data_IF_478593387076
#
_entry.id   IF_478593387076
#
_cell.length_a   1.000
_cell.length_b   1.000
_cell.length_c   1.000
_cell.angle_alpha   90.00
_cell.angle_beta   90.00
_cell.angle_gamma   90.00
#
_symmetry.space_group_name_H-M   'P 1'
#
loop_
_entity.id
_entity.type
_entity.pdbx_description
1 polymer ?
#
# COMPACT_ATOMS: atom_id res chain seq x y z
N UNK A 1 -14.96 34.74 -26.63
CA UNK A 1 -14.46 35.98 -26.18
C UNK A 1 -12.97 34.86 -25.09
N UNK A 2 -12.08 34.89 -25.17
CA UNK A 2 -11.14 34.58 -24.63
C UNK A 2 -11.23 34.25 -23.46
N UNK A 3 -11.27 32.74 -22.28
CA UNK A 3 -11.29 32.21 -21.58
C UNK A 3 -9.29 31.80 -21.26
N UNK A 4 -8.98 32.85 -20.34
CA UNK A 4 -7.87 32.29 -19.92
C UNK A 4 -7.93 31.69 -18.49
N UNK A 5 -7.59 30.91 -18.32
CA UNK A 5 -7.04 30.08 -16.69
C UNK A 5 -7.12 31.21 -15.30
N UNK A 6 -7.84 30.29 -14.28
CA UNK A 6 -6.99 30.24 -12.92
C UNK A 6 -8.18 30.03 -12.34
N UNK A 7 -8.36 28.74 -12.32
CA UNK A 7 -9.23 28.05 -11.73
C UNK A 7 -8.84 27.20 -10.20
N UNK A 8 -9.36 28.27 -9.18
CA UNK A 8 -9.27 27.20 -7.53
C UNK A 8 -10.68 26.71 -7.17
N UNK A 9 -10.45 25.60 -6.95
CA UNK A 9 -11.80 25.07 -7.06
C UNK A 9 -11.81 24.55 -5.48
N UNK A 10 -13.17 25.08 -4.81
CA UNK A 10 -13.57 24.57 -3.68
C UNK A 10 -15.05 24.22 -3.56
N UNK A 11 -15.11 22.96 -2.92
CA UNK A 11 -15.99 21.75 -2.59
C UNK A 11 -16.78 22.22 -0.94
N UNK A 12 -18.24 22.37 -1.27
CA UNK A 12 -18.63 22.37 0.12
C UNK A 12 -19.86 21.86 0.18
N UNK A 13 -19.92 20.96 0.73
CA UNK A 13 -21.34 19.92 0.65
C UNK A 13 -22.28 20.53 1.92
N UNK A 14 -23.05 21.56 1.76
CA UNK A 14 -24.28 22.27 2.61
C UNK A 14 -25.30 21.03 2.27
N UNK A 15 -25.31 20.34 3.24
CA UNK A 15 -26.76 19.84 3.98
C UNK A 15 -28.13 21.26 4.11
N UNK A 16 -28.47 21.34 2.96
CA UNK A 16 -30.04 22.61 3.38
C UNK A 16 -30.99 22.01 4.52
N UNK A 17 -30.62 22.26 5.36
CA UNK A 17 -32.09 21.78 6.66
C UNK A 17 -33.47 21.57 6.04
N UNK A 18 -34.15 20.91 5.76
CA UNK A 18 -35.57 20.76 5.29
C UNK A 18 -35.92 20.66 4.02
N UNK A 19 -35.04 19.85 2.96
CA UNK A 19 -35.33 19.81 1.60
C UNK A 19 -34.57 18.87 0.80
N UNK A 20 -35.51 17.97 -0.03
CA UNK A 20 -34.96 16.39 -0.10
C UNK A 20 -33.89 16.99 -2.03
N UNK A 21 -33.65 18.10 -1.91
CA UNK A 21 -32.89 18.21 -2.91
C UNK A 21 -30.69 18.77 -1.96
N UNK A 22 -30.20 17.89 -3.35
CA UNK A 22 -28.76 18.48 -3.01
C UNK A 22 -27.94 19.22 -3.91
N UNK A 23 -27.09 20.35 -3.60
CA UNK A 23 -26.78 21.20 -4.39
C UNK A 23 -24.94 20.40 -4.55
N UNK A 24 -24.55 20.65 -5.86
CA UNK A 24 -23.59 20.47 -6.24
C UNK A 24 -22.51 21.37 -6.96
N UNK A 25 -21.86 21.97 -6.22
CA UNK A 25 -20.90 23.24 -6.35
C UNK A 25 -19.64 23.11 -7.29
N UNK A 26 -19.62 23.34 -8.49
CA UNK A 26 -18.76 23.30 -9.01
C UNK A 26 -18.31 24.37 -10.12
N UNK A 27 -17.50 25.13 -10.33
CA UNK A 27 -16.68 26.19 -11.09
C UNK A 27 -17.93 27.18 -11.56
N UNK A 28 -18.53 28.08 -10.20
CA UNK A 28 -19.46 29.19 -10.65
C UNK A 28 -20.55 28.52 -11.72
N UNK A 29 -20.99 27.07 -11.62
CA UNK A 29 -21.84 26.30 -12.48
C UNK A 29 -22.58 25.66 -11.36
N UNK A 30 -23.31 26.60 -11.03
CA UNK A 30 -24.19 25.45 -9.82
C UNK A 30 -25.36 24.48 -10.69
N UNK A 31 -25.08 23.34 -10.30
CA UNK A 31 -25.75 22.08 -10.40
C UNK A 31 -26.76 21.73 -9.64
N UNK A 32 -27.90 21.70 -10.50
CA UNK A 32 -29.16 21.71 -9.42
C UNK A 32 -30.05 20.23 -9.76
N UNK A 33 -29.54 19.29 -9.16
CA UNK A 33 -29.72 18.01 -8.76
C UNK A 33 -31.14 17.54 -8.01
N UNK A 34 -32.01 17.18 -8.89
CA UNK A 34 -33.62 16.77 -7.97
C UNK A 34 -33.56 15.37 -7.63
N UNK A 35 -32.58 14.98 -8.11
CA UNK A 35 -32.45 13.27 -7.56
C UNK A 35 -31.14 12.59 -7.13
N UNK A 36 -30.83 11.83 -6.53
CA UNK A 36 -29.24 10.71 -6.48
C UNK A 36 -29.45 10.54 -7.92
N UNK A 37 -29.60 9.93 -8.38
CA UNK A 37 -29.62 9.12 -9.72
C UNK A 37 -28.67 10.45 -10.55
N UNK A 38 -29.67 11.81 -10.75
CA UNK A 38 -29.48 13.16 -11.46
C UNK A 38 -28.39 13.79 -11.36
N UNK A 39 -27.97 13.91 -10.36
CA UNK A 39 -26.03 13.68 -9.05
C UNK A 39 -25.14 13.32 -9.87
N UNK A 40 -25.91 11.28 -9.84
CA UNK A 40 -24.61 10.64 -10.16
C UNK A 40 -24.12 10.92 -11.79
N UNK A 41 -25.21 10.87 -12.59
CA UNK A 41 -25.21 11.20 -14.45
C UNK A 41 -24.36 12.27 -14.40
N UNK A 42 -24.30 13.62 -13.45
CA UNK A 42 -24.08 14.73 -13.63
C UNK A 42 -22.34 14.46 -13.59
N UNK A 43 -22.13 13.89 -12.33
CA UNK A 43 -20.49 13.60 -11.93
C UNK A 43 -19.88 12.52 -12.83
N UNK A 44 -21.26 11.85 -13.34
CA UNK A 44 -19.98 10.68 -14.80
C UNK A 44 -19.53 11.63 -15.67
N UNK A 45 -20.66 12.13 -16.07
CA UNK A 45 -20.36 12.87 -17.45
C UNK A 45 -18.63 14.22 -17.21
N UNK A 46 -18.80 14.41 -16.33
CA UNK A 46 -17.75 15.71 -15.79
C UNK A 46 -16.47 14.87 -15.31
N UNK A 47 -16.59 13.82 -14.89
CA UNK A 47 -14.95 13.05 -15.02
C UNK A 47 -15.07 12.28 -15.96
N UNK A 48 -15.55 11.60 -17.02
CA UNK A 48 -15.37 10.82 -17.75
C UNK A 48 -15.20 11.52 -19.13
N UNK A 49 -15.87 12.64 -19.46
CA UNK A 49 -15.79 13.38 -20.57
C UNK A 49 -14.53 14.38 -20.80
N UNK A 50 -14.38 14.54 -19.62
CA UNK A 50 -12.96 15.02 -19.36
C UNK A 50 -11.68 14.53 -19.54
N UNK A 51 -11.55 13.46 -19.15
CA UNK A 51 -10.56 12.13 -19.34
C UNK A 51 -10.48 11.46 -20.36
N UNK A 52 -11.41 11.23 -21.25
CA UNK A 52 -11.18 10.92 -22.46
C UNK A 52 -10.93 11.53 -23.62
N UNK A 53 -10.71 12.85 -23.64
CA UNK A 53 -10.19 13.42 -24.82
C UNK A 53 -8.72 13.45 -25.11
N UNK A 54 -8.06 12.32 -25.92
CA UNK A 54 -6.83 11.93 -26.09
C UNK A 54 -6.19 13.25 -26.61
N UNK A 55 -6.54 14.04 -27.19
CA UNK A 55 -6.29 15.39 -28.23
C UNK A 55 -4.96 16.55 -27.34
N UNK A 56 -5.49 16.41 -25.50
CA UNK A 56 -5.07 17.60 -24.85
C UNK A 56 -3.71 16.34 -23.77
N UNK A 57 -2.99 16.69 -24.81
CA UNK A 57 -1.04 16.15 -24.14
C UNK A 57 -0.34 17.20 -23.12
N UNK A 58 -1.41 17.93 -22.42
CA UNK A 58 -1.64 18.60 -21.00
C UNK A 58 -1.89 18.05 -20.05
N UNK A 59 -0.64 17.22 -19.83
CA UNK A 59 -0.86 16.67 -18.14
C UNK A 59 -1.67 18.05 -17.20
N UNK A 60 -2.12 17.13 -16.60
CA UNK A 60 -3.02 17.96 -15.00
C UNK A 60 -2.16 18.93 -14.08
N UNK A 61 -2.10 20.01 -13.53
CA UNK A 61 -1.59 20.49 -13.02
C UNK A 61 -1.87 19.84 -11.53
N UNK A 62 -1.30 19.01 -10.66
CA UNK A 62 -1.10 17.96 -9.57
C UNK A 62 -2.38 18.67 -8.60
N UNK A 63 -2.93 19.57 -8.37
CA UNK A 63 -4.07 20.17 -7.71
C UNK A 63 -5.34 19.85 -8.46
N UNK A 64 -5.72 19.92 -9.80
CA UNK A 64 -6.34 19.53 -10.49
C UNK A 64 -6.99 18.08 -10.11
N UNK A 65 -5.49 17.66 -10.33
CA UNK A 65 -5.47 15.89 -10.61
C UNK A 65 -5.97 15.41 -9.26
N UNK A 66 -5.91 16.05 -8.18
CA UNK A 66 -6.28 15.92 -6.57
C UNK A 66 -7.77 16.20 -6.48
N UNK A 67 -8.20 16.85 -7.09
CA UNK A 67 -9.80 17.86 -7.57
C UNK A 67 -10.62 16.50 -7.81
N UNK A 68 -10.36 16.10 -8.86
CA UNK A 68 -10.84 15.38 -10.25
C UNK A 68 -11.16 13.89 -9.18
N UNK A 69 -10.03 13.44 -8.62
CA UNK A 69 -10.04 12.13 -8.07
C UNK A 69 -11.06 12.10 -6.79
N UNK A 70 -11.17 13.38 -5.64
CA UNK A 70 -12.17 13.67 -4.52
C UNK A 70 -13.01 13.69 -4.74
N UNK A 71 -13.39 14.38 -6.36
CA UNK A 71 -15.34 14.03 -6.89
C UNK A 71 -15.29 12.79 -7.21
N UNK A 72 -14.17 12.42 -7.79
CA UNK A 72 -14.44 10.59 -8.41
C UNK A 72 -14.76 9.64 -7.20
N UNK A 73 -13.81 10.14 -6.29
CA UNK A 73 -14.18 9.36 -4.83
C UNK A 73 -15.36 9.40 -3.88
N UNK A 74 -16.48 10.26 -4.00
CA UNK A 74 -17.71 10.49 -3.57
C UNK A 74 -18.85 9.65 -4.41
N UNK A 75 -18.09 9.87 -5.95
CA UNK A 75 -19.28 9.05 -6.89
C UNK A 75 -19.26 7.78 -7.12
N UNK A 76 -18.20 7.46 -6.59
CA UNK A 76 -17.63 6.10 -6.54
C UNK A 76 -18.09 4.62 -5.49
N UNK A 77 -17.77 5.87 -4.25
CA UNK A 77 -17.88 5.58 -3.28
C UNK A 77 -19.60 5.16 -2.83
N UNK A 78 -20.39 5.84 -3.93
CA UNK A 78 -22.04 5.63 -3.48
C UNK A 78 -22.25 4.35 -4.29
N UNK A 79 -21.73 4.75 -5.56
CA UNK A 79 -21.90 3.69 -6.69
C UNK A 79 -21.56 1.74 -6.05
N UNK A 80 -20.58 1.92 -5.08
CA UNK A 80 -20.05 0.58 -4.43
C UNK A 80 -20.93 0.24 -3.70
N UNK A 81 -21.68 0.99 -2.53
CA UNK A 81 -23.23 0.03 -2.55
C UNK A 81 -24.26 -0.67 -2.85
N UNK A 82 -24.15 0.11 -4.04
CA UNK A 82 -25.05 -0.46 -4.87
C UNK A 82 -24.34 -1.67 -5.99
N UNK A 83 -23.67 -1.20 -6.49
CA UNK A 83 -22.84 -1.98 -7.70
C UNK A 83 -21.51 -2.06 -7.47
N UNK A 84 -20.83 -3.07 -6.84
CA UNK A 84 -19.26 -2.68 -6.36
C UNK A 84 -18.33 -2.98 -7.86
N UNK A 85 -18.75 -4.04 -8.43
CA UNK A 85 -17.98 -4.61 -9.90
C UNK A 85 -18.11 -3.21 -10.67
N UNK A 86 -19.64 -2.49 -11.04
CA UNK A 86 -19.43 -1.22 -11.89
C UNK A 86 -18.41 -0.09 -11.01
N UNK A 87 -18.53 0.11 -10.02
CA UNK A 87 -17.47 0.65 -8.91
C UNK A 87 -16.17 0.51 -9.27
N UNK A 88 -15.84 -0.49 -9.30
CA UNK A 88 -14.39 -1.05 -9.57
C UNK A 88 -14.08 -0.96 -11.05
N UNK A 89 -14.67 -1.20 -11.80
CA UNK A 89 -14.81 -0.79 -13.56
C UNK A 89 -14.36 0.74 -13.67
N UNK A 90 -15.59 1.33 -12.95
CA UNK A 90 -15.48 3.53 -13.14
C UNK A 90 -13.91 3.51 -12.66
N UNK A 91 -13.41 3.00 -11.26
CA UNK A 91 -11.83 2.81 -10.99
C UNK A 91 -10.93 2.91 -11.59
N UNK A 92 -10.81 1.38 -12.43
CA UNK A 92 -10.06 1.10 -13.63
C UNK A 92 -10.06 2.69 -14.70
N UNK A 93 -11.37 2.61 -15.41
CA UNK A 93 -11.20 3.45 -16.53
C UNK A 93 -11.01 4.94 -15.74
N UNK A 94 -11.25 5.74 -14.87
CA UNK A 94 -10.29 6.80 -14.31
C UNK A 94 -9.00 6.34 -14.44
N UNK A 95 -8.41 5.01 -13.26
CA UNK A 95 -7.03 4.86 -13.72
C UNK A 95 -6.45 5.22 -15.44
N UNK A 96 -7.12 4.63 -16.02
CA UNK A 96 -6.51 4.22 -17.36
C UNK A 96 -6.24 5.73 -18.34
N UNK A 97 -7.31 6.52 -17.96
CA UNK A 97 -8.29 7.90 -18.44
C UNK A 97 -7.08 8.82 -17.78
N UNK A 98 -6.41 8.83 -16.61
CA UNK A 98 -6.04 9.72 -16.08
C UNK A 98 -4.51 8.90 -16.52
N UNK A 99 -3.44 10.04 -16.78
CA UNK A 99 -2.26 9.33 -16.74
C UNK A 99 -1.68 10.00 -15.77
N UNK A 100 -1.69 9.22 -14.65
CA UNK A 100 -1.40 9.60 -12.87
C UNK A 100 -0.03 10.15 -12.76
N UNK A 101 0.40 10.78 -12.19
CA UNK A 101 1.53 11.18 -12.19
C UNK A 101 2.47 10.33 -10.99
N UNK A 102 1.40 9.80 -9.71
CA UNK A 102 2.40 8.67 -9.18
C UNK A 102 1.48 7.55 -9.30
N UNK A 103 1.07 6.58 -9.98
CA UNK A 103 0.73 5.58 -9.84
C UNK A 103 0.23 4.48 -9.41
N UNK A 104 1.14 4.36 -8.56
CA UNK A 104 1.31 3.73 -6.86
C UNK A 104 0.67 4.06 -5.84
N UNK A 105 -0.05 5.12 -5.70
CA UNK A 105 -0.91 6.03 -4.66
C UNK A 105 -2.49 6.25 -5.17
N UNK A 106 -2.97 5.71 -6.21
CA UNK A 106 -3.40 6.58 -7.22
C UNK A 106 -5.29 5.89 -5.80
N UNK A 107 -5.31 4.50 -5.47
CA UNK A 107 -6.01 4.21 -4.05
C UNK A 107 -6.03 4.80 -2.97
N UNK A 108 -4.94 5.14 -2.87
CA UNK A 108 -5.02 6.41 -1.50
C UNK A 108 -5.28 7.67 -1.56
N UNK A 109 -5.67 8.00 -2.86
CA UNK A 109 -6.44 9.29 -2.95
C UNK A 109 -7.97 9.14 -2.94
N UNK A 110 -8.51 7.92 -2.78
CA UNK A 110 -9.75 7.77 -3.01
C UNK A 110 -9.80 7.22 -1.93
N UNK A 111 -9.96 7.51 -0.38
CA UNK A 111 -10.31 6.96 0.66
C UNK A 111 -11.76 6.20 1.11
N UNK A 112 -12.92 7.34 0.77
CA UNK A 112 -14.23 6.89 0.43
C UNK A 112 -14.86 5.54 0.17
N UNK A 113 -14.17 5.38 -1.45
CA UNK A 113 -14.61 4.17 -2.45
C UNK A 113 -13.86 3.17 -1.76
N UNK A 114 -12.64 3.24 -1.64
CA UNK A 114 -11.57 2.34 -0.56
C UNK A 114 -12.66 1.21 0.08
N UNK A 115 -13.02 2.74 1.20
CA UNK A 115 -14.20 1.96 2.25
C UNK A 115 -15.43 1.45 2.07
N UNK A 116 -15.77 1.97 0.72
CA UNK A 116 -17.20 1.11 0.36
C UNK A 116 -16.88 -0.29 -0.56
N UNK A 117 -15.83 -0.51 -0.74
CA UNK A 117 -15.37 -1.90 -1.40
C UNK A 117 -14.45 -2.10 -0.47
N UNK A 118 -14.23 -1.79 0.31
CA UNK A 118 -13.74 -3.06 1.86
C UNK A 118 -14.79 -4.04 2.03
N UNK A 119 -15.58 -4.20 1.86
CA UNK A 119 -17.09 -4.66 2.31
C UNK A 119 -17.52 -5.56 1.64
N UNK A 120 -17.14 -5.07 -0.06
CA UNK A 120 -17.87 -6.27 -1.16
C UNK A 120 -16.63 -7.13 -1.86
N UNK A 121 -15.53 -7.12 -0.81
CA UNK A 121 -14.26 -7.78 -1.73
C UNK A 121 -14.54 -9.20 -2.62
N UNK A 122 -15.70 -9.45 -1.81
CA UNK A 122 -15.48 -11.30 -2.71
C UNK A 122 -16.09 -11.25 -3.57
N UNK A 123 -16.46 -9.70 -4.13
CA UNK A 123 -17.58 -9.74 -5.48
C UNK A 123 -16.33 -9.03 -6.49
N UNK A 124 -15.47 -8.78 -5.83
CA UNK A 124 -14.51 -7.93 -7.34
C UNK A 124 -13.04 -8.57 -6.87
N UNK A 125 -12.92 -9.60 -5.99
CA UNK A 125 -11.25 -10.01 -5.88
C UNK A 125 -10.92 -10.97 -7.31
N UNK A 126 -12.11 -11.68 -7.80
CA UNK A 126 -11.60 -12.21 -9.17
C UNK A 126 -11.49 -11.40 -10.26
N UNK A 127 -11.83 -10.44 -10.21
CA UNK A 127 -12.31 -9.61 -11.72
C UNK A 127 -9.76 -9.01 -10.78
N UNK A 128 -9.93 -8.74 -10.34
CA UNK A 128 -8.43 -7.76 -10.44
C UNK A 128 -7.77 -8.67 -9.78
N UNK A 129 -7.48 -10.19 -9.84
CA UNK A 129 -6.79 -11.58 -9.64
C UNK A 129 -6.57 -11.49 -11.27
N UNK A 130 -7.06 -11.61 -11.60
CA UNK A 130 -7.43 -12.18 -13.48
C UNK A 130 -6.62 -10.75 -14.22
N UNK A 131 -6.97 -9.33 -13.77
CA UNK A 131 -6.40 -8.13 -14.40
C UNK A 131 -5.28 -8.06 -13.62
N UNK A 132 -4.27 -8.94 -12.51
CA UNK A 132 -3.42 -8.74 -12.01
C UNK A 132 -2.28 -10.20 -12.93
N UNK A 133 -2.58 -11.04 -12.95
CA UNK A 133 -2.02 -12.28 -13.60
C UNK A 133 -2.36 -12.54 -15.12
N UNK A 134 -3.56 -11.42 -15.75
CA UNK A 134 -3.20 -11.85 -17.01
C UNK A 134 -3.34 -10.18 -18.13
N UNK A 135 -3.98 -9.66 -16.98
CA UNK A 135 -4.46 -8.09 -17.71
C UNK A 135 -2.81 -7.17 -18.26
N UNK A 136 -3.47 -6.26 -18.98
CA UNK A 136 -2.16 -5.65 -19.63
C UNK A 136 -1.11 -4.78 -18.60
N UNK A 137 -0.28 -4.13 -18.62
CA UNK A 137 0.28 -3.14 -17.67
C UNK A 137 -0.03 -2.35 -16.89
N UNK A 138 -1.63 -1.60 -17.48
CA UNK A 138 -2.07 -0.75 -16.63
C UNK A 138 -2.95 -1.68 -15.34
N UNK A 139 -3.67 -2.67 -16.09
CA UNK A 139 -4.42 -3.42 -15.30
C UNK A 139 -3.74 -3.87 -14.06
N UNK A 140 -2.49 -4.38 -14.66
CA UNK A 140 -1.68 -5.28 -13.29
C UNK A 140 -1.35 -3.82 -12.61
N UNK A 141 -0.89 -2.44 -12.64
CA UNK A 141 0.10 -1.93 -11.69
C UNK A 141 -1.32 -1.29 -10.94
N UNK A 142 -2.62 -1.25 -11.93
CA UNK A 142 -3.71 -0.74 -10.59
C UNK A 142 -3.91 -1.82 -9.44
N UNK A 143 -4.17 -2.69 -9.98
CA UNK A 143 -4.34 -4.30 -9.25
C UNK A 143 -3.44 -4.96 -8.38
N UNK A 144 -2.13 -4.44 -8.60
CA UNK A 144 -1.02 -4.13 -7.55
C UNK A 144 -1.30 -3.16 -6.35
N UNK A 145 -1.78 -1.89 -6.63
CA UNK A 145 -2.08 -1.53 -6.08
C UNK A 145 -3.35 -1.26 -5.16
N UNK A 146 -4.20 -1.64 -5.48
CA UNK A 146 -5.49 -2.49 -4.72
C UNK A 146 -5.07 -3.59 -3.70
N UNK A 147 -4.30 -4.72 -4.02
CA UNK A 147 -3.69 -5.78 -3.17
C UNK A 147 -3.19 -4.68 -2.30
N UNK A 148 -2.75 -3.67 -2.24
CA UNK A 148 -1.81 -3.30 -1.52
C UNK A 148 -2.37 -2.59 -0.27
N UNK A 149 -3.81 -1.60 -1.10
CA UNK A 149 -4.62 -0.98 0.17
C UNK A 149 -5.90 -1.48 0.23
N UNK A 150 -6.27 -2.70 -0.99
CA UNK A 150 -7.79 -2.36 -0.22
C UNK A 150 -8.02 -4.10 0.30
N UNK A 151 -7.62 -4.70 -0.32
CA UNK A 151 -7.81 -6.48 -0.53
C UNK A 151 -7.40 -6.69 0.59
N UNK A 152 -7.89 -7.84 1.51
CA UNK A 152 -7.44 -8.21 2.78
C UNK A 152 -7.05 -9.44 2.46
N UNK A 153 -5.90 -10.22 3.52
CA UNK A 153 -5.49 -11.30 2.62
C UNK A 153 -6.32 -12.49 2.71
N UNK A 154 -6.99 -12.21 3.65
CA UNK A 154 -8.41 -13.92 4.07
C UNK A 154 -9.01 -13.94 3.18
N UNK A 155 -9.40 -12.77 2.41
CA UNK A 155 -10.70 -12.54 1.22
C UNK A 155 -9.51 -13.19 0.16
N UNK A 156 -8.32 -13.15 -0.12
CA UNK A 156 -7.51 -13.31 -0.84
C UNK A 156 -7.32 -15.13 -1.19
N UNK A 157 -6.66 -15.58 0.42
CA UNK A 157 -6.65 -16.85 0.56
C UNK A 157 -7.88 -17.46 0.26
N UNK A 158 -9.18 -17.14 0.48
CA UNK A 158 -10.79 -17.62 0.27
C UNK A 158 -10.89 -17.67 -1.29
N UNK A 159 -10.40 -16.88 -1.97
CA UNK A 159 -10.73 -16.72 -3.46
C UNK A 159 -9.59 -17.92 -3.82
N UNK A 160 -8.64 -17.96 -3.62
CA UNK A 160 -7.31 -18.97 -3.96
C UNK A 160 -8.12 -20.64 -3.57
N UNK A 161 -8.57 -20.80 -2.45
CA UNK A 161 -9.17 -21.75 -2.20
C UNK A 161 -10.25 -22.12 -2.61
N UNK A 162 -11.09 -21.38 -3.63
CA UNK A 162 -11.69 -21.78 -4.26
C UNK A 162 -11.46 -21.89 -6.03
N UNK A 163 -10.65 -21.23 -6.46
CA UNK A 163 -9.86 -21.37 -7.73
C UNK A 163 -9.02 -22.84 -7.89
N UNK A 164 -7.84 -23.12 -6.73
CA UNK A 164 -7.18 -24.01 -6.48
C UNK A 164 -6.40 -23.84 -7.73
N UNK A 165 -5.28 -22.48 -8.12
CA UNK A 165 -4.21 -22.61 -9.20
C UNK A 165 -3.28 -23.46 -8.65
N UNK A 166 -2.56 -23.32 -9.89
CA UNK A 166 -1.59 -24.57 -9.70
C UNK A 166 -0.14 -23.91 -8.94
N UNK A 167 0.77 -24.93 -8.22
CA UNK A 167 1.96 -24.45 -7.55
C UNK A 167 2.62 -22.73 -8.40
N UNK A 168 2.83 -22.98 -9.80
CA UNK A 168 3.48 -22.02 -10.83
C UNK A 168 2.40 -20.82 -10.59
N UNK A 169 1.06 -21.15 -10.74
CA UNK A 169 0.95 -19.63 -10.49
C UNK A 169 0.78 -19.07 -9.44
N UNK A 170 0.80 -19.57 -8.45
CA UNK A 170 1.25 -19.18 -6.85
C UNK A 170 2.24 -18.41 -6.59
N UNK A 171 3.56 -19.28 -7.25
CA UNK A 171 4.79 -18.32 -6.68
C UNK A 171 4.41 -17.35 -7.71
N UNK A 172 4.07 -17.26 -8.85
CA UNK A 172 3.71 -16.18 -10.15
C UNK A 172 3.34 -14.93 -9.21
N UNK A 173 1.95 -15.66 -8.79
CA UNK A 173 1.59 -14.32 -7.82
C UNK A 173 1.92 -13.99 -6.58
N UNK A 174 2.93 -14.41 -5.88
CA UNK A 174 3.49 -14.12 -4.74
C UNK A 174 4.62 -13.22 -4.75
N UNK A 175 5.43 -13.62 -6.21
CA UNK A 175 6.55 -12.74 -6.90
C UNK A 175 6.08 -11.17 -6.97
N UNK A 176 4.66 -11.42 -8.13
CA UNK A 176 4.17 -10.16 -8.34
C UNK A 176 4.18 -9.18 -7.58
N UNK A 177 3.54 -9.64 -5.94
CA UNK A 177 2.86 -9.06 -5.22
C UNK A 177 4.42 -8.59 -3.89
N UNK A 178 5.14 -9.20 -3.89
CA UNK A 178 6.53 -9.34 -3.14
C UNK A 178 6.97 -7.74 -4.21
N UNK A 179 7.83 -8.42 -5.41
CA UNK A 179 8.17 -6.81 -6.01
C UNK A 179 7.17 -5.50 -6.39
N UNK A 180 5.52 -5.36 -6.09
CA UNK A 180 5.07 -4.19 -6.84
C UNK A 180 4.22 -3.60 -5.61
N UNK A 181 3.84 -4.72 -4.45
CA UNK A 181 2.67 -4.13 -3.63
C UNK A 181 3.54 -3.60 -2.46
N UNK A 182 4.05 -2.40 -2.82
CA UNK A 182 5.04 -1.39 -1.87
C UNK A 182 4.47 -1.36 -0.40
N UNK A 183 5.11 -1.48 0.68
CA UNK A 183 4.35 -0.61 1.91
C UNK A 183 3.59 -2.00 2.68
N UNK A 184 3.28 -2.70 2.17
CA UNK A 184 2.41 -3.75 3.16
C UNK A 184 3.01 -5.08 2.90
N UNK A 185 4.37 -5.50 2.99
CA UNK A 185 5.21 -6.41 3.34
C UNK A 185 5.06 -7.58 4.30
N UNK A 186 4.64 -7.56 5.49
CA UNK A 186 3.97 -7.91 6.60
C UNK A 186 2.63 -8.72 6.14
N UNK A 187 2.12 -7.99 5.26
CA UNK A 187 0.37 -8.73 4.59
C UNK A 187 1.27 -9.97 3.56
N UNK A 188 1.36 -9.25 2.95
CA UNK A 188 1.93 -10.01 2.12
C UNK A 188 3.03 -11.75 2.34
N UNK A 189 3.63 -11.31 3.33
CA UNK A 189 4.63 -12.04 3.85
C UNK A 189 3.60 -13.09 4.61
N UNK A 190 2.50 -12.65 5.26
CA UNK A 190 1.11 -13.77 5.65
C UNK A 190 0.97 -14.65 4.67
N UNK A 191 0.55 -13.65 3.97
CA UNK A 191 -0.30 -14.40 2.74
C UNK A 191 1.08 -15.48 2.28
N UNK A 192 1.98 -15.06 1.80
CA UNK A 192 2.79 -16.51 1.58
C UNK A 192 2.84 -17.85 2.72
N UNK A 193 2.64 -17.35 4.06
CA UNK A 193 2.53 -18.53 4.61
C UNK A 193 1.42 -19.22 5.06
N UNK A 194 0.36 -18.50 4.66
CA UNK A 194 -0.65 -19.05 4.37
C UNK A 194 -1.25 -19.96 3.43
N UNK A 195 -0.28 -19.16 2.68
CA UNK A 195 -0.24 -20.14 1.18
C UNK A 195 -0.05 -21.60 1.09
N UNK A 196 1.21 -22.07 2.16
CA UNK A 196 1.67 -23.32 2.43
C UNK A 196 0.90 -24.12 2.61
N UNK A 197 -0.72 -24.15 3.10
CA UNK A 197 -1.31 -25.03 3.02
C UNK A 197 -1.85 -25.58 1.89
N UNK A 198 -2.14 -24.98 0.99
CA UNK A 198 -2.89 -24.90 0.08
C UNK A 198 -1.59 -25.71 -1.54
N UNK A 199 -0.51 -25.56 -1.42
CA UNK A 199 0.86 -25.89 -1.82
C UNK A 199 0.61 -26.87 -1.94
N UNK A 200 0.96 -28.06 -0.24
CA UNK A 200 1.45 -29.28 -0.08
C UNK A 200 2.72 -29.62 -0.35
N UNK A 201 3.53 -28.82 -0.31
CA UNK A 201 4.84 -29.18 -0.73
C UNK A 201 6.15 -28.22 -0.51
N UNK A 202 6.38 -28.80 1.20
CA UNK A 202 7.09 -27.47 1.80
C UNK A 202 8.85 -27.78 1.11
N UNK A 203 9.04 -28.79 0.42
CA UNK A 203 10.43 -28.25 0.20
C UNK A 203 10.35 -27.13 -1.04
N UNK A 204 9.22 -26.93 -1.93
CA UNK A 204 9.43 -26.24 -3.00
C UNK A 204 8.86 -25.16 -2.58
N UNK A 205 8.23 -25.06 -1.51
CA UNK A 205 7.57 -23.87 -1.05
C UNK A 205 8.74 -22.76 -0.15
N UNK A 206 8.99 -23.36 0.63
CA UNK A 206 10.48 -22.99 1.86
C UNK A 206 11.47 -22.32 0.84
N UNK A 207 12.07 -23.17 -0.13
CA UNK A 207 12.62 -22.71 -1.66
C UNK A 207 12.57 -21.16 -1.77
N UNK A 208 11.28 -21.18 -2.67
CA UNK A 208 10.29 -19.89 -2.94
C UNK A 208 10.76 -18.96 -1.91
N UNK A 209 10.14 -18.86 -0.49
CA UNK A 209 10.02 -18.10 0.11
C UNK A 209 11.62 -17.85 0.59
N UNK A 210 12.79 -18.42 0.37
CA UNK A 210 13.64 -17.98 0.99
C UNK A 210 14.26 -17.18 -0.41
N UNK A 211 14.30 -17.84 -1.64
CA UNK A 211 15.18 -17.25 -2.44
C UNK A 211 14.30 -16.05 -3.26
N UNK A 212 12.83 -15.63 -2.66
CA UNK A 212 11.92 -14.48 -3.18
C UNK A 212 11.43 -13.61 -1.87
N UNK A 213 11.80 -14.18 -0.92
CA UNK A 213 10.91 -13.51 0.24
C UNK A 213 11.95 -13.17 1.25
N UNK A 214 13.15 -14.49 1.36
CA UNK A 214 13.81 -13.90 2.96
C UNK A 214 14.56 -13.04 2.52
N UNK A 215 15.50 -12.89 1.09
CA UNK A 215 16.32 -12.09 0.67
C UNK A 215 16.42 -10.70 0.61
N UNK A 216 15.00 -10.26 0.66
CA UNK A 216 14.60 -8.97 0.43
C UNK A 216 13.73 -8.36 1.96
N UNK A 217 13.53 -9.27 2.67
CA UNK A 217 12.51 -9.39 3.96
C UNK A 217 12.78 -10.19 5.10
N UNK A 218 14.24 -10.41 5.29
CA UNK A 218 14.43 -11.92 5.77
C UNK A 218 14.14 -11.08 7.50
N UNK A 219 13.88 -10.36 7.75
CA UNK A 219 13.66 -9.78 9.13
C UNK A 219 11.54 -10.31 9.48
N UNK A 220 11.58 -9.25 9.04
CA UNK A 220 9.85 -9.28 8.36
C UNK A 220 9.12 -10.44 8.19
N UNK A 221 9.69 -11.88 7.46
CA UNK A 221 9.71 -13.09 6.64
C UNK A 221 9.79 -14.02 8.56
N UNK A 222 10.49 -13.77 9.42
CA UNK A 222 11.40 -14.50 10.34
C UNK A 222 10.45 -14.28 11.25
N UNK A 223 10.02 -13.08 11.55
CA UNK A 223 8.98 -12.70 12.69
C UNK A 223 7.50 -12.98 12.74
N UNK A 224 7.37 -12.78 11.16
CA UNK A 224 5.54 -13.58 11.01
C UNK A 224 5.91 -15.44 11.16
N UNK A 225 6.84 -16.15 10.29
CA UNK A 225 7.47 -17.38 10.31
C UNK A 225 7.34 -17.88 12.39
N UNK A 226 7.90 -17.04 13.05
CA UNK A 226 7.83 -17.62 14.20
C UNK A 226 6.90 -17.68 15.11
N UNK A 227 5.57 -16.84 14.86
CA UNK A 227 4.49 -16.58 15.00
C UNK A 227 3.46 -17.59 14.63
N UNK A 228 4.10 -19.04 13.85
CA UNK A 228 2.93 -19.75 13.14
C UNK A 228 3.74 -21.24 13.59
N UNK A 229 4.92 -21.00 14.31
CA UNK A 229 5.14 -22.34 14.85
C UNK A 229 4.27 -23.40 15.06
N UNK A 230 3.45 -22.87 15.98
CA UNK A 230 2.47 -23.51 16.83
C UNK A 230 1.37 -23.25 16.23
N UNK A 231 0.99 -23.95 15.32
CA UNK A 231 -0.51 -23.98 14.09
C UNK A 231 -0.85 -24.93 13.61
N UNK A 232 -2.29 -25.35 14.14
CA UNK A 232 -2.80 -26.49 13.54
C UNK A 232 -2.50 -26.91 12.33
N UNK A 233 -1.85 -26.38 11.02
CA UNK A 233 -1.66 -27.14 9.70
C UNK A 233 -0.33 -26.86 9.45
N UNK A 234 -0.05 -28.41 9.23
CA UNK A 234 1.37 -29.13 9.55
C UNK A 234 2.12 -28.56 8.27
N UNK A 235 1.57 -28.07 7.08
CA UNK A 235 2.45 -27.62 6.33
C UNK A 235 2.84 -25.48 6.80
N UNK A 236 1.95 -25.48 7.39
CA UNK A 236 2.39 -24.03 8.23
C UNK A 236 3.25 -24.19 9.20
N UNK A 237 3.37 -24.93 9.52
CA UNK A 237 4.03 -25.29 11.34
C UNK A 237 5.15 -25.54 10.28
N UNK A 238 4.86 -26.42 9.47
CA UNK A 238 6.67 -27.09 9.17
C UNK A 238 7.42 -25.76 7.82
N UNK A 239 6.62 -25.21 7.46
CA UNK A 239 7.53 -24.21 6.71
C UNK A 239 7.97 -23.16 7.38
N UNK A 240 7.19 -22.57 9.25
CA UNK A 240 7.78 -21.64 9.84
C UNK A 240 9.18 -22.36 11.06
N UNK A 241 8.69 -23.50 10.90
CA UNK A 241 10.35 -24.44 11.68
C UNK A 241 11.48 -24.26 10.52
N UNK A 242 11.26 -24.43 8.86
CA UNK A 242 12.14 -24.65 8.37
C UNK A 242 12.66 -22.83 8.10
N UNK A 243 11.74 -22.22 7.93
CA UNK A 243 12.31 -20.51 7.75
C UNK A 243 13.39 -19.68 9.04
N UNK A 244 12.81 -20.55 10.33
CA UNK A 244 13.40 -19.96 11.25
C UNK A 244 14.68 -20.86 11.18
N UNK A 245 14.38 -22.09 11.51
CA UNK A 245 16.12 -22.77 11.07
C UNK A 245 16.86 -22.02 9.81
N UNK A 246 16.65 -22.05 8.75
CA UNK A 246 17.64 -20.99 7.79
C UNK A 246 18.13 -19.61 8.73
N UNK A 247 16.81 -18.79 8.77
CA UNK A 247 17.60 -17.79 9.56
C UNK A 247 18.36 -17.93 10.87
N UNK A 248 19.06 -18.77 11.22
CA UNK A 248 19.48 -19.24 12.36
C UNK A 248 21.02 -19.30 12.03
N UNK A 249 20.84 -20.08 11.08
CA UNK A 249 22.31 -20.71 10.43
C UNK A 249 22.48 -19.58 9.79
N UNK A 250 21.64 -18.79 8.93
CA UNK A 250 22.42 -17.35 8.09
C UNK A 250 23.13 -16.55 9.16
N UNK A 251 22.50 -16.34 10.29
CA UNK A 251 22.90 -15.54 11.54
C UNK A 251 24.13 -15.81 11.89
N UNK A 252 24.48 -16.91 11.95
CA UNK A 252 25.41 -18.06 12.63
C UNK A 252 26.53 -17.45 11.67
N UNK A 253 26.38 -17.94 10.43
CA UNK A 253 27.60 -17.44 9.58
C UNK A 253 27.87 -16.49 9.51
N UNK A 254 27.02 -15.38 9.21
CA UNK A 254 27.07 -13.82 9.15
C UNK A 254 27.88 -13.35 10.56
N UNK A 255 27.69 -13.95 11.68
CA UNK A 255 28.09 -13.72 12.56
C UNK A 255 30.14 -14.22 12.95
N UNK A 256 30.07 -15.42 12.03
CA UNK A 256 31.25 -16.30 12.53
C UNK A 256 31.88 -15.28 11.06
N UNK A 257 31.64 -14.68 10.32
CA UNK A 257 32.42 -13.75 9.18
C UNK A 257 32.80 -12.36 9.55
N UNK A 258 31.44 -12.02 10.54
CA UNK A 258 31.91 -10.42 10.74
C UNK A 258 32.64 -10.29 11.93
N UNK A 259 33.29 -11.36 12.54
CA UNK A 259 34.38 -12.04 14.00
C UNK A 259 35.79 -11.90 13.19
N UNK A 260 35.83 -12.32 11.99
CA UNK A 260 37.01 -12.78 11.48
C UNK A 260 37.36 -11.25 10.98
N UNK A 261 38.80 -11.20 11.45
CA UNK A 261 39.70 -9.95 11.06
C UNK A 261 39.49 -9.43 9.77
N UNK A 262 39.55 -9.98 9.06
CA UNK A 262 39.98 -9.83 6.85
C UNK A 262 38.41 -9.18 7.09
N UNK A 263 37.23 -9.42 7.14
CA UNK A 263 36.02 -8.68 6.97
C UNK A 263 35.39 -8.12 7.80
N UNK A 264 35.90 -7.87 9.16
CA UNK A 264 35.67 -7.18 10.21
C UNK A 264 35.53 -5.57 9.31
N UNK A 265 34.78 -4.77 9.16
CA UNK A 265 34.50 -3.22 8.71
C UNK A 265 35.73 -2.81 9.60
N UNK A 266 36.72 -1.73 8.88
CA UNK A 266 37.31 -1.29 9.85
C UNK A 266 36.69 -0.10 10.51
N UNK A 267 37.41 -0.34 11.67
CA UNK A 267 36.62 0.52 12.95
C UNK A 267 37.17 2.02 12.81
N UNK A 268 37.61 2.35 11.64
CA UNK A 268 37.74 3.74 11.48
C UNK A 268 36.97 4.66 10.74
N UNK A 269 36.65 3.64 9.62
CA UNK A 269 35.75 3.97 8.08
C UNK A 269 34.10 3.77 8.83
N UNK A 270 33.48 2.52 9.97
CA UNK A 270 32.56 3.11 10.81
C UNK A 270 32.40 3.95 11.15
N UNK A 271 33.74 4.60 12.48
CA UNK A 271 33.62 5.90 13.44
C UNK A 271 33.43 7.09 12.70
N UNK A 272 33.87 7.15 11.49
CA UNK A 272 34.16 8.34 10.36
C UNK A 272 32.72 8.65 9.81
N UNK A 273 32.07 7.33 9.74
CA UNK A 273 30.49 7.05 9.19
C UNK A 273 29.83 7.59 10.13
N UNK A 274 29.46 7.42 11.28
CA UNK A 274 28.57 7.31 12.52
C UNK A 274 28.84 8.94 12.77
N UNK A 275 30.36 9.74 12.52
CA UNK A 275 30.24 10.90 13.07
C UNK A 275 29.69 11.94 11.73
N UNK A 276 29.89 11.23 10.29
CA UNK A 276 29.17 11.93 9.72
C UNK A 276 27.64 12.22 9.75
N UNK A 277 27.04 10.32 9.75
CA UNK A 277 25.88 10.70 10.02
C UNK A 277 24.96 11.52 10.99
N UNK A 278 25.73 11.45 12.54
CA UNK A 278 25.23 12.31 13.49
C UNK A 278 25.24 13.81 13.17
N UNK A 279 26.31 14.14 12.42
CA UNK A 279 26.34 15.69 12.10
C UNK A 279 25.15 15.73 10.53
N UNK A 280 24.97 15.02 9.94
CA UNK A 280 23.87 14.91 8.75
C UNK A 280 22.55 14.95 9.73
N UNK A 281 22.65 13.96 10.79
CA UNK A 281 21.05 14.27 11.61
C UNK A 281 20.91 15.93 12.34
N UNK A 282 22.03 16.09 12.71
CA UNK A 282 21.84 17.81 12.84
C UNK A 282 21.69 18.64 12.31
N UNK A 283 22.45 18.70 10.90
CA UNK A 283 22.11 19.83 9.51
C UNK A 283 20.56 18.88 9.64
N UNK A 284 20.16 18.04 9.14
CA UNK A 284 18.69 17.81 9.00
C UNK A 284 17.68 18.83 9.90
N UNK A 285 17.66 18.47 11.26
CA UNK A 285 17.46 18.77 12.57
C UNK A 285 16.88 20.68 12.60
N UNK A 286 18.02 21.22 11.95
CA UNK A 286 18.28 22.29 11.96
C UNK A 286 17.78 22.95 10.83
N UNK A 287 18.21 22.58 9.67
CA UNK A 287 17.13 22.34 8.40
C UNK A 287 15.73 22.42 8.71
N UNK A 288 15.49 21.74 9.39
CA UNK A 288 13.81 21.56 9.33
C UNK A 288 13.40 22.32 10.71
N UNK A 289 14.23 23.12 11.59
CA UNK A 289 13.54 23.82 12.30
C UNK A 289 13.91 25.77 11.19
N UNK A 290 14.31 25.73 10.52
CA UNK A 290 14.42 26.84 9.86
C UNK A 290 13.30 26.86 8.16
N UNK A 291 13.01 25.77 8.08
CA UNK A 291 11.78 25.99 6.88
C UNK A 291 10.43 25.97 7.36
N UNK A 292 9.88 26.42 8.28
CA UNK A 292 8.47 26.58 8.61
C UNK A 292 8.29 27.96 9.46
N UNK A 293 7.95 28.68 8.71
CA UNK A 293 7.24 30.23 9.45
C UNK A 293 5.71 29.46 10.42
N UNK A 294 5.20 28.56 10.34
CA UNK A 294 4.53 27.33 10.97
C UNK A 294 4.78 27.03 12.73
N UNK A 295 6.18 26.83 12.05
CA UNK A 295 7.08 26.35 13.52
C UNK A 295 7.43 27.53 14.32
N UNK A 296 7.79 28.33 13.77
CA UNK A 296 7.40 29.88 15.14
C UNK A 296 6.18 30.33 15.49
N UNK A 297 5.42 29.90 14.57
CA UNK A 297 3.85 30.30 15.42
C UNK A 297 3.44 29.64 16.22
N UNK A 298 4.18 27.90 16.02
CA UNK A 298 3.23 26.99 16.87
C UNK A 298 4.46 25.99 17.66
N UNK A 299 5.39 26.88 18.80
CA UNK A 299 6.54 25.61 19.55
C UNK A 299 6.03 24.36 19.40
N UNK A 300 6.76 23.85 18.81
CA UNK A 300 5.82 22.00 18.93
C UNK A 300 5.27 21.40 19.99
N UNK A 301 4.20 21.53 19.64
CA UNK A 301 3.00 20.29 20.42
C UNK A 301 3.11 19.15 19.54
N UNK A 302 3.30 18.46 20.18
CA UNK A 302 3.39 16.86 19.51
C UNK A 302 1.87 16.62 19.77
N UNK A 303 1.07 15.89 19.20
CA UNK A 303 -0.19 15.71 19.18
C UNK A 303 -0.28 14.50 19.91
N UNK A 304 -0.40 14.98 21.08
CA UNK A 304 -0.19 13.65 22.42
C UNK A 304 -1.95 13.06 22.14
N UNK A 305 -1.60 11.64 21.76
CA UNK A 305 -2.56 10.76 21.50
C UNK A 305 -2.40 9.56 22.45
N UNK A 306 -3.47 9.20 23.41
CA UNK A 306 -3.81 8.51 24.14
C UNK A 306 -4.50 9.04 25.76
N UNK A 307 -5.41 7.96 26.47
CA UNK A 307 -5.81 8.13 27.19
C UNK A 307 -4.18 7.66 28.82
N UNK A 308 -4.30 9.03 29.34
CA UNK A 308 -3.17 8.90 30.72
C UNK A 308 -3.85 8.00 31.71
N UNK A 309 -3.36 6.90 32.51
CA UNK A 309 -3.59 6.74 33.76
C UNK A 309 -3.05 7.74 34.58
N UNK A 310 -3.37 8.10 35.50
CA UNK A 310 -3.08 9.26 36.80
C UNK A 310 -3.37 7.84 38.09
N UNK A 311 -2.16 7.47 38.66
CA UNK A 311 -2.90 6.84 39.88
C UNK A 311 -2.17 7.22 41.40
N UNK A 312 -2.35 7.41 42.13
CA UNK A 312 -1.97 7.61 43.30
C UNK A 312 -1.54 6.87 44.34
N UNK A 313 -0.43 6.73 44.76
CA UNK A 313 0.03 6.28 45.65
C UNK A 313 0.88 6.89 46.91
N UNK A 314 -0.24 6.14 48.12
CA UNK A 314 0.54 6.81 49.75
C UNK A 314 0.86 5.89 50.15
N UNK A 315 2.32 6.28 50.30
CA UNK A 315 3.05 5.48 51.43
C UNK A 315 3.13 6.07 52.75
N UNK A 316 2.11 5.76 53.90
CA UNK A 316 2.16 6.63 55.20
C UNK A 316 1.39 7.81 54.89
N UNK A 317 2.40 9.03 55.11
CA UNK A 317 1.44 10.45 55.24
C UNK A 317 2.17 10.75 53.71
N UNK A 318 3.26 10.68 53.25
CA UNK A 318 3.22 11.13 51.69
C UNK A 318 2.28 10.47 50.45
N UNK A 319 2.03 11.26 49.74
CA UNK A 319 1.38 11.19 48.73
C UNK A 319 2.14 11.39 47.65
N UNK A 320 1.74 10.72 46.61
CA UNK A 320 3.09 10.83 45.36
C UNK A 320 2.21 10.37 43.84
N UNK A 321 1.92 11.76 43.01
CA UNK A 321 1.26 11.17 42.09
C UNK A 321 2.29 10.75 41.02
N UNK A 322 1.62 9.87 40.37
CA UNK A 322 2.49 9.37 39.36
C UNK A 322 1.76 8.98 38.01
N UNK A 323 2.22 9.85 37.01
CA UNK A 323 1.12 9.98 35.42
C UNK A 323 2.23 9.03 34.60
N UNK A 324 1.69 7.67 33.83
CA UNK A 324 2.25 6.98 32.49
C UNK A 324 2.77 8.33 31.48
N UNK A 325 3.76 7.69 31.03
CA UNK A 325 4.34 8.12 29.66
C UNK A 325 3.45 8.32 28.81
N UNK A 326 3.46 9.01 27.90
CA UNK A 326 2.79 8.61 26.12
C UNK A 326 2.50 7.40 25.67
N UNK A 327 2.20 6.88 24.68
CA UNK A 327 2.15 5.61 24.25
C UNK A 327 2.80 6.49 23.05
N UNK A 328 4.25 5.82 22.70
CA UNK A 328 5.03 6.64 21.42
C UNK A 328 4.46 5.12 20.35
N UNK A 329 3.91 5.47 19.12
CA UNK A 329 3.47 4.53 18.48
C UNK A 329 4.81 5.07 17.45
N UNK A 330 5.58 4.07 17.42
CA UNK A 330 6.53 3.71 16.19
C UNK A 330 6.69 2.60 15.23
N UNK A 331 6.66 3.62 13.84
CA UNK A 331 5.95 2.54 12.96
C UNK A 331 7.31 2.05 12.13
N UNK A 332 8.13 1.06 11.67
CA UNK A 332 9.04 0.81 11.13
C UNK A 332 8.89 -0.27 9.92
N UNK A 333 8.67 0.14 8.52
CA UNK A 333 9.37 -0.86 7.71
C UNK A 333 10.00 -1.05 7.07
N UNK A 334 10.59 -2.55 6.96
CA UNK A 334 11.68 -2.92 5.71
C UNK A 334 11.62 -2.80 4.41
N UNK A 335 12.44 -2.10 4.29
CA UNK A 335 12.86 -1.98 2.61
C UNK A 335 13.41 -3.12 2.19
N UNK A 336 13.02 -3.37 0.85
CA UNK A 336 13.30 -4.94 0.08
C UNK A 336 14.82 -4.32 0.23
N UNK A 337 15.88 -5.83 0.51
CA UNK A 337 17.66 -5.40 1.01
C UNK A 337 18.17 -5.49 -0.52
N UNK A 338 17.56 -5.89 -2.06
CA UNK A 338 18.19 -5.82 -3.12
C UNK A 338 18.38 -4.48 -3.59
N UNK A 339 17.11 -3.44 -3.15
CA UNK A 339 16.51 -2.76 -3.57
C UNK A 339 17.81 -1.26 -2.98
N UNK A 340 18.12 -1.91 -1.31
CA UNK A 340 19.26 -0.80 -1.20
C UNK A 340 20.71 -1.17 -1.83
N UNK A 341 21.35 -2.38 -1.89
CA UNK A 341 21.86 -3.19 -1.79
C UNK A 341 22.70 -2.73 -3.62
N UNK A 342 21.73 -3.22 -4.21
CA UNK A 342 21.95 -3.30 -5.56
C UNK A 342 20.54 -2.83 -6.15
N UNK A 343 19.94 -1.42 -6.40
CA UNK A 343 19.33 -1.05 -7.32
C UNK A 343 18.69 -1.50 -8.33
N UNK A 344 19.51 -1.43 -9.67
CA UNK A 344 20.15 -2.04 -10.88
C UNK A 344 19.30 -3.08 -11.00
N UNK A 345 20.22 -4.25 -10.20
CA UNK A 345 19.73 -5.93 -10.21
C UNK A 345 18.34 -5.96 -9.83
N UNK A 346 17.41 -5.20 -8.91
CA UNK A 346 16.14 -4.81 -8.76
C UNK A 346 15.03 -4.59 -9.65
N UNK A 347 15.77 -3.31 -10.36
CA UNK A 347 15.09 -3.47 -11.43
C UNK A 347 15.19 -4.00 -12.70
N UNK A 348 15.80 -4.58 -12.93
CA UNK A 348 16.33 -6.17 -13.67
C UNK A 348 15.12 -7.15 -13.49
N UNK A 349 14.99 -7.55 -12.18
CA UNK A 349 14.09 -8.20 -11.82
C UNK A 349 12.05 -8.33 -11.82
N UNK A 350 12.44 -6.68 -11.56
CA UNK A 350 10.55 -6.15 -12.13
C UNK A 350 10.38 -6.32 -13.56
N UNK A 351 11.81 -5.90 -14.08
CA UNK A 351 10.92 -6.11 -15.47
C UNK A 351 11.19 -7.43 -16.25
N UNK A 352 12.19 -8.47 -15.94
CA UNK A 352 11.73 -9.56 -15.91
C UNK A 352 10.61 -10.13 -15.89
N UNK A 353 10.05 -9.85 -14.57
CA UNK A 353 8.67 -10.54 -14.27
C UNK A 353 7.96 -10.27 -15.51
N UNK A 354 7.62 -8.82 -15.20
CA UNK A 354 6.70 -7.72 -15.83
C UNK A 354 6.71 -8.67 -18.10
N UNK A 355 8.00 -9.28 -17.87
CA UNK A 355 7.93 -9.57 -19.49
C UNK A 355 7.67 -11.59 -19.28
N UNK A 356 7.65 -12.25 -18.31
CA UNK A 356 7.40 -13.38 -18.03
C UNK A 356 5.68 -13.21 -17.55
N UNK A 357 5.30 -12.25 -17.74
CA UNK A 357 3.86 -12.02 -17.05
C UNK A 357 2.94 -11.69 -18.51
N UNK A 358 3.74 -10.97 -19.31
CA UNK A 358 3.19 -10.59 -20.58
C UNK A 358 3.49 -11.57 -21.73
N UNK A 359 4.18 -12.78 -21.37
CA UNK A 359 4.36 -13.90 -22.00
C UNK A 359 3.16 -14.55 -21.59
N UNK A 360 2.66 -14.56 -20.85
CA UNK A 360 1.65 -15.23 -20.03
C UNK A 360 0.05 -14.77 -20.26
N UNK A 361 -0.17 -13.23 -20.41
CA UNK A 361 -1.08 -13.13 -20.74
C UNK A 361 -1.68 -13.36 -22.35
N UNK A 362 -0.79 -13.34 -23.26
CA UNK A 362 -0.63 -13.61 -24.10
C UNK A 362 -1.29 -14.87 -25.11
N UNK A 363 -0.96 -15.69 -23.75
CA UNK A 363 -1.74 -17.75 -23.79
C UNK A 363 -3.12 -17.55 -23.85
N UNK A 364 -3.56 -16.74 -23.24
CA UNK A 364 -4.76 -16.45 -22.80
C UNK A 364 -5.92 -15.12 -23.76
N UNK A 365 -7.04 -16.60 -24.06
CA UNK A 365 -7.49 -15.89 -24.82
C UNK A 365 -8.60 -14.58 -24.99
N UNK A 366 -8.69 -14.80 -23.38
CA UNK A 366 -9.50 -13.52 -23.43
C UNK A 366 -8.53 -11.75 -23.39
N UNK A 367 -7.62 -11.95 -23.20
CA UNK A 367 -6.69 -10.84 -23.20
C UNK A 367 -5.58 -10.88 -23.89
N UNK A 368 -6.16 -11.61 -25.22
CA UNK A 368 -5.01 -11.55 -26.35
C UNK A 368 -5.68 -10.56 -27.31
#
# INVERSE_FOLDING_TARGET
PEIRSCVNIRIVSLKAAGTAKRLICLEQLNYRAESSAECMEIMRNLIFDRTLDPATDAGYAEDEEKRLLHCADYYMSELAQEAAVTAGNCVYDLYAGCRYTAPYEFIRNIPRTRHGLADKQKEFVSVWYERFMYGTDTDFLLSADLFTHLVRIDSLVEYISDVRPDKQTISSLMQGLVLYAVDVHKGIIRLAIKLAEYIADTDYWTKFCIDNIYCDYPDTLTGEAQKQLVNDNVYIAELADRITAYDKEYREKVNICSNDGDFAADNERQRAYWIAWRERQSEWNKESQKQSFAFAMFPGRSMKYGRRIGYIQSMGNDITYHVSSYAELNYSSELPRRYIEIPVEYMYMREDYMRHRRARGTDNEAYS
#
